data_IF_452788053341
#
_entry.id   IF_452788053341
#
_cell.length_a   1.000
_cell.length_b   1.000
_cell.length_c   1.000
_cell.angle_alpha   90.00
_cell.angle_beta   90.00
_cell.angle_gamma   90.00
#
_symmetry.space_group_name_H-M   'P 1'
#
loop_
_entity.id
_entity.type
_entity.pdbx_description
1 polymer ?
#
# COMPACT_ATOMS: atom_id res chain seq x y z
N UNK A 1 22.36 -11.93 -1.07
CA UNK A 1 22.20 -12.73 0.38
C UNK A 1 23.38 -14.33 0.64
N UNK A 2 23.10 -15.55 -0.53
CA UNK A 2 23.97 -16.09 -0.68
C UNK A 2 25.62 -15.90 -0.79
N UNK A 3 25.93 -15.36 -1.57
CA UNK A 3 27.12 -14.64 -1.60
C UNK A 3 27.42 -14.22 -0.89
N UNK A 4 27.56 -13.25 0.13
CA UNK A 4 27.83 -12.90 1.60
C UNK A 4 27.78 -13.91 2.38
N UNK A 5 26.81 -14.89 2.29
CA UNK A 5 27.02 -15.99 3.72
C UNK A 5 28.43 -16.71 3.40
N UNK A 6 28.29 -17.45 1.85
CA UNK A 6 29.33 -18.06 1.56
C UNK A 6 30.78 -17.22 1.68
N UNK A 7 30.87 -15.80 1.03
CA UNK A 7 32.61 -15.31 1.94
C UNK A 7 32.65 -15.47 3.37
N UNK A 8 31.53 -15.06 4.09
CA UNK A 8 31.63 -15.04 5.79
C UNK A 8 31.90 -16.55 6.63
N UNK A 9 31.47 -17.40 5.23
CA UNK A 9 31.95 -19.24 5.43
C UNK A 9 33.21 -19.40 4.98
N UNK A 10 33.96 -18.14 4.17
CA UNK A 10 35.20 -18.92 3.87
C UNK A 10 35.16 -19.88 2.64
N UNK A 11 33.67 -19.55 2.10
CA UNK A 11 33.92 -19.99 0.60
C UNK A 11 34.31 -19.30 -0.62
N UNK A 12 34.74 -19.64 -1.52
CA UNK A 12 34.71 -19.28 -3.04
C UNK A 12 34.12 -19.75 -3.93
N UNK A 13 32.96 -19.63 -3.82
CA UNK A 13 31.25 -20.13 -4.77
C UNK A 13 31.22 -19.21 -6.23
N UNK A 14 32.30 -19.03 -6.89
CA UNK A 14 32.35 -17.85 -7.94
C UNK A 14 31.48 -18.67 -9.23
N UNK A 15 31.69 -19.86 -9.13
CA UNK A 15 31.45 -20.96 -9.99
C UNK A 15 29.75 -21.63 -10.17
N UNK A 16 28.88 -21.39 -8.77
CA UNK A 16 27.84 -22.01 -8.76
C UNK A 16 26.90 -20.66 -8.62
N UNK A 17 27.58 -19.77 -8.00
CA UNK A 17 26.41 -18.26 -7.50
C UNK A 17 26.32 -17.41 -9.00
N UNK A 18 25.13 -17.28 -9.49
CA UNK A 18 24.88 -16.32 -10.91
C UNK A 18 24.05 -15.59 -10.72
N UNK A 19 24.05 -14.23 -11.17
CA UNK A 19 22.95 -13.21 -10.84
C UNK A 19 22.15 -13.60 -12.42
N UNK A 20 21.06 -12.55 -12.03
CA UNK A 20 20.34 -11.95 -13.32
C UNK A 20 20.57 -10.72 -14.08
N UNK A 21 20.80 -10.25 -14.97
CA UNK A 21 20.98 -8.69 -15.53
C UNK A 21 19.65 -8.31 -15.75
N UNK A 22 19.14 -7.05 -15.29
CA UNK A 22 17.86 -6.43 -15.21
C UNK A 22 17.77 -5.80 -17.03
N UNK A 23 18.58 -5.37 -17.87
CA UNK A 23 18.24 -4.77 -18.93
C UNK A 23 17.90 -5.45 -19.99
N UNK A 24 16.54 -4.68 -20.58
CA UNK A 24 16.51 -5.62 -22.00
C UNK A 24 15.21 -6.63 -20.89
N UNK A 25 14.90 -7.10 -19.69
CA UNK A 25 13.93 -7.41 -18.97
C UNK A 25 12.95 -6.36 -18.52
N UNK A 26 11.05 -7.80 -18.91
CA UNK A 26 10.27 -6.22 -18.62
C UNK A 26 9.93 -6.79 -17.26
N UNK A 27 10.07 -5.69 -16.66
CA UNK A 27 9.31 -5.40 -15.52
C UNK A 27 7.51 -4.94 -15.48
N UNK A 28 6.63 -6.04 -14.60
CA UNK A 28 5.13 -5.90 -14.49
C UNK A 28 5.11 -5.20 -12.75
N UNK A 29 4.16 -4.28 -12.65
CA UNK A 29 3.65 -3.81 -11.93
C UNK A 29 2.38 -3.72 -11.71
N UNK A 30 1.94 -4.40 -11.02
CA UNK A 30 0.49 -4.76 -9.83
C UNK A 30 0.04 -3.13 -8.82
N UNK A 31 -0.26 -2.29 -9.40
CA UNK A 31 -0.99 -1.08 -8.79
C UNK A 31 0.08 -0.22 -8.81
N UNK A 32 -0.30 1.22 -10.14
CA UNK A 32 0.64 1.82 -10.65
C UNK A 32 -0.25 3.13 -9.35
N UNK A 33 0.16 3.42 -8.21
CA UNK A 33 -0.08 4.28 -6.67
C UNK A 33 1.26 4.78 -6.81
N UNK A 34 1.27 5.70 -5.47
CA UNK A 34 2.54 6.75 -5.46
C UNK A 34 4.11 5.56 -5.40
N UNK A 35 3.80 4.82 -4.33
CA UNK A 35 4.73 3.24 -4.43
C UNK A 35 5.07 2.49 -6.02
N UNK A 36 4.42 1.99 -6.45
CA UNK A 36 4.72 1.42 -8.21
C UNK A 36 5.04 2.78 -8.77
N UNK A 37 4.73 3.64 -9.05
CA UNK A 37 5.14 4.59 -9.70
C UNK A 37 6.74 5.29 -9.41
N UNK A 38 6.97 5.18 -8.45
CA UNK A 38 8.24 5.18 -7.97
C UNK A 38 9.19 4.03 -8.53
N UNK A 39 9.08 2.76 -8.77
CA UNK A 39 9.75 1.41 -8.71
C UNK A 39 9.74 1.80 -10.00
N UNK A 40 8.68 1.66 -11.23
CA UNK A 40 9.00 2.56 -12.29
C UNK A 40 9.98 3.06 -13.10
N UNK A 41 10.08 4.18 -11.85
CA UNK A 41 11.19 5.46 -12.25
C UNK A 41 12.21 4.55 -11.85
N UNK A 42 12.36 4.26 -11.01
CA UNK A 42 13.76 3.57 -10.50
C UNK A 42 14.17 2.43 -11.54
N UNK A 43 13.30 1.65 -12.27
CA UNK A 43 13.64 0.47 -12.94
C UNK A 43 14.07 0.66 -14.22
N UNK A 44 13.30 2.02 -14.91
CA UNK A 44 13.57 2.50 -16.03
C UNK A 44 14.69 2.73 -16.35
N UNK A 45 15.76 3.39 -15.33
CA UNK A 45 16.85 3.90 -15.25
C UNK A 45 18.13 2.72 -15.43
N UNK A 46 17.84 1.53 -15.23
CA UNK A 46 18.20 -0.14 -15.10
C UNK A 46 17.88 -0.38 -16.75
N UNK A 47 17.07 0.17 -17.57
CA UNK A 47 17.23 -0.18 -18.84
C UNK A 47 15.66 -1.09 -19.13
N UNK A 48 14.85 -1.91 -18.12
CA UNK A 48 13.71 -2.74 -18.21
C UNK A 48 12.89 -2.04 -18.89
N UNK A 49 12.02 -2.52 -19.51
CA UNK A 49 10.90 -2.70 -20.01
C UNK A 49 9.88 -2.73 -18.91
N UNK A 50 9.29 -1.95 -19.16
CA UNK A 50 7.85 -1.78 -17.95
C UNK A 50 6.99 -1.75 -18.08
N UNK A 51 5.66 -2.69 -17.85
CA UNK A 51 4.64 -2.73 -18.31
C UNK A 51 3.74 -3.05 -17.09
N UNK A 52 2.05 -2.61 -16.79
CA UNK A 52 1.83 -2.10 -15.60
C UNK A 52 0.30 -2.60 -15.51
N UNK A 53 -0.39 -3.34 -14.68
CA UNK A 53 -1.38 -3.83 -14.34
C UNK A 53 -2.74 -3.02 -13.37
N UNK A 54 -3.02 -1.83 -13.46
CA UNK A 54 -4.37 -1.67 -12.30
C UNK A 54 -5.50 -1.25 -13.25
N UNK A 55 -6.47 -1.59 -12.45
CA UNK A 55 -7.81 -1.82 -12.11
C UNK A 55 -8.44 -0.35 -12.51
N UNK A 56 -8.08 0.64 -11.20
CA UNK A 56 -8.64 1.85 -10.97
C UNK A 56 -7.87 3.54 -11.35
N UNK A 57 -6.61 3.04 -11.92
CA UNK A 57 -5.87 4.39 -12.34
C UNK A 57 -6.16 4.50 -13.43
N UNK A 58 -6.30 5.76 -14.30
CA UNK A 58 -6.53 6.25 -15.72
C UNK A 58 -5.24 5.73 -16.58
N UNK A 59 -5.39 5.62 -17.67
CA UNK A 59 -4.84 5.59 -18.71
C UNK A 59 -3.82 6.46 -18.76
N UNK A 60 -3.86 7.98 -18.61
CA UNK A 60 -3.06 8.73 -18.69
C UNK A 60 -2.05 8.61 -18.01
N UNK A 61 -2.45 8.03 -16.60
CA UNK A 61 -1.00 7.88 -15.84
C UNK A 61 0.26 6.61 -15.88
N UNK A 62 -0.16 5.76 -16.68
CA UNK A 62 0.71 5.10 -17.53
C UNK A 62 1.38 5.94 -18.40
N UNK A 63 0.71 6.91 -19.70
CA UNK A 63 1.11 7.07 -20.44
C UNK A 63 2.30 8.69 -20.30
N UNK A 64 1.86 9.10 -18.94
CA UNK A 64 3.24 9.82 -17.80
C UNK A 64 4.24 9.77 -17.74
N UNK A 65 3.60 8.27 -17.22
CA UNK A 65 5.12 7.47 -16.89
C UNK A 65 5.87 6.67 -17.84
N UNK A 66 5.47 7.15 -19.10
CA UNK A 66 5.60 5.83 -20.26
C UNK A 66 6.03 4.50 -19.88
N UNK A 67 5.27 4.17 -19.51
CA UNK A 67 4.79 2.54 -18.99
C UNK A 67 3.26 2.33 -19.25
N UNK A 68 3.24 1.06 -20.48
CA UNK A 68 1.72 0.53 -21.08
C UNK A 68 0.88 -0.14 -19.65
N UNK A 69 -0.04 0.32 -19.87
CA UNK A 69 -1.01 -0.08 -18.76
C UNK A 69 -1.90 -1.20 -19.79
N UNK A 70 -1.72 -2.47 -19.24
CA UNK A 70 -2.39 -3.62 -19.74
C UNK A 70 -3.68 -3.55 -18.99
N UNK A 71 -4.74 -4.03 -19.68
CA UNK A 71 -6.64 -4.48 -19.51
C UNK A 71 -6.40 -5.81 -18.95
N UNK A 72 -5.76 -6.92 -19.60
CA UNK A 72 -5.55 -8.08 -19.79
C UNK A 72 -4.18 -8.46 -18.89
N UNK A 73 -4.83 -9.11 -17.96
CA UNK A 73 -3.80 -9.48 -16.95
C UNK A 73 -3.37 -10.77 -17.08
N UNK A 74 -3.81 -11.60 -18.04
CA UNK A 74 -2.88 -13.20 -18.73
C UNK A 74 -1.62 -12.49 -19.73
N UNK A 75 -2.03 -11.65 -20.47
CA UNK A 75 -1.00 -10.90 -21.38
C UNK A 75 0.18 -10.06 -20.34
N UNK A 76 -0.47 -9.69 -19.09
CA UNK A 76 0.99 -9.25 -18.24
C UNK A 76 1.66 -9.63 -17.47
N UNK A 77 1.18 -11.46 -17.16
CA UNK A 77 1.81 -12.50 -16.59
C UNK A 77 2.75 -13.02 -17.70
N UNK A 78 2.45 -13.19 -18.80
CA UNK A 78 3.10 -14.19 -19.71
C UNK A 78 4.65 -13.09 -19.99
N UNK A 79 4.12 -12.09 -20.06
CA UNK A 79 5.02 -10.60 -20.78
C UNK A 79 6.50 -10.31 -19.51
N UNK A 80 5.50 -10.40 -17.92
CA UNK A 80 6.36 -9.95 -17.28
C UNK A 80 7.72 -11.32 -16.93
N UNK A 81 9.03 -10.73 -16.54
CA UNK A 81 10.10 -11.60 -15.64
C UNK A 81 10.21 -11.03 -14.60
N UNK A 82 9.58 -10.15 -14.27
CA UNK A 82 9.78 -9.63 -12.83
C UNK A 82 8.42 -8.84 -12.26
N UNK A 83 7.53 -9.55 -11.29
CA UNK A 83 6.21 -8.70 -11.12
C UNK A 83 6.72 -7.96 -9.65
N UNK A 84 6.13 -6.78 -9.24
CA UNK A 84 6.27 -6.00 -8.18
C UNK A 84 5.08 -5.77 -8.15
N UNK A 85 4.46 -6.13 -6.75
CA UNK A 85 3.50 -5.88 -6.20
C UNK A 85 3.05 -4.75 -5.49
N UNK A 86 1.91 -3.78 -5.76
CA UNK A 86 1.92 -2.53 -5.19
C UNK A 86 0.32 -2.16 -4.36
N UNK A 87 -0.28 -3.35 -4.66
CA UNK A 87 -1.69 -2.87 -4.64
C UNK A 87 -2.06 -2.86 -2.97
N UNK A 88 -3.30 -2.53 -1.94
CA UNK A 88 -3.47 -3.00 -0.79
C UNK A 88 -4.44 -4.30 -0.80
N UNK A 89 -4.48 -4.83 0.36
CA UNK A 89 -5.52 -6.32 0.43
C UNK A 89 -6.69 -5.76 0.62
N UNK A 90 -7.51 -6.27 -0.18
CA UNK A 90 -8.78 -6.22 -0.35
C UNK A 90 -9.46 -7.52 -0.71
N UNK A 91 -10.81 -7.57 -0.60
CA UNK A 91 -11.54 -8.53 -1.16
C UNK A 91 -11.30 -9.04 -2.65
N UNK A 92 -10.78 -7.88 -3.50
CA UNK A 92 -10.23 -8.26 -5.09
C UNK A 92 -9.26 -8.71 -5.09
N UNK A 93 -8.51 -8.14 -3.95
CA UNK A 93 -7.00 -8.78 -4.44
C UNK A 93 -6.33 -9.41 -3.57
N UNK A 94 -6.85 -9.96 -2.45
CA UNK A 94 -6.80 -11.17 -1.49
C UNK A 94 -6.21 -12.24 -3.04
N UNK A 95 -5.40 -12.91 -2.99
CA UNK A 95 -5.01 -14.24 -3.72
C UNK A 95 -4.97 -13.89 -5.46
N UNK A 96 -4.53 -12.42 -5.35
CA UNK A 96 -4.60 -12.03 -6.52
C UNK A 96 -3.74 -13.02 -7.86
N UNK A 97 -2.59 -13.09 -6.79
CA UNK A 97 -1.64 -14.32 -7.51
C UNK A 97 -1.47 -15.53 -7.06
N UNK A 98 -2.45 -16.63 -7.52
CA UNK A 98 -1.94 -17.76 -6.95
C UNK A 98 -1.94 -18.61 -7.65
N UNK A 99 -2.54 -20.49 -7.99
CA UNK A 99 -2.05 -21.65 -8.97
C UNK A 99 -1.97 -21.36 -9.93
N UNK A 100 -3.25 -20.61 -10.30
CA UNK A 100 -3.93 -20.43 -11.51
C UNK A 100 -2.93 -18.88 -12.67
N UNK A 101 -2.43 -18.18 -12.18
CA UNK A 101 -1.69 -16.92 -12.17
C UNK A 101 -0.04 -17.25 -12.51
N UNK A 102 -0.30 -17.86 -11.75
CA UNK A 102 1.49 -18.75 -11.29
C UNK A 102 1.91 -19.81 -12.46
N UNK A 103 0.73 -20.25 -13.39
CA UNK A 103 1.01 -21.37 -14.02
C UNK A 103 1.30 -20.93 -15.65
N UNK A 104 0.66 -19.03 -15.62
CA UNK A 104 0.77 -18.28 -16.77
C UNK A 104 2.12 -17.49 -16.99
N UNK A 105 3.27 -17.40 -15.41
CA UNK A 105 4.25 -16.84 -15.54
C UNK A 105 5.59 -17.30 -16.30
N UNK A 106 6.48 -16.90 -16.35
CA UNK A 106 7.78 -17.42 -17.45
C UNK A 106 8.39 -17.78 -16.06
N UNK A 107 8.58 -19.55 -16.39
CA UNK A 107 9.45 -20.61 -15.56
C UNK A 107 10.92 -19.40 -14.82
N UNK A 108 11.04 -18.73 -15.72
CA UNK A 108 12.22 -17.41 -14.79
C UNK A 108 11.89 -16.29 -14.24
N UNK A 109 10.29 -16.08 -14.04
CA UNK A 109 9.94 -15.09 -13.36
C UNK A 109 10.13 -14.92 -11.75
N UNK A 110 10.88 -13.92 -11.60
CA UNK A 110 10.49 -13.45 -10.28
C UNK A 110 9.42 -12.17 -9.43
N UNK A 111 9.24 -13.14 -8.47
CA UNK A 111 7.68 -12.01 -7.99
C UNK A 111 8.45 -11.21 -6.69
N UNK A 112 7.82 -10.12 -6.36
CA UNK A 112 8.48 -9.37 -5.36
C UNK A 112 6.86 -8.96 -4.82
N UNK A 113 6.85 -8.84 -3.53
CA UNK A 113 5.79 -8.82 -2.74
C UNK A 113 6.81 -7.92 -1.75
N UNK A 114 5.89 -6.80 -1.70
CA UNK A 114 6.49 -5.48 -0.33
C UNK A 114 5.07 -4.80 0.05
N UNK A 115 4.14 -5.08 -0.51
CA UNK A 115 2.83 -4.44 -0.01
C UNK A 115 2.31 -4.79 1.09
N UNK A 116 1.56 -6.01 0.47
CA UNK A 116 0.61 -6.67 1.61
C UNK A 116 0.58 -8.25 1.44
N UNK A 117 0.67 -8.68 3.01
CA UNK A 117 0.20 -10.60 3.15
C UNK A 117 -1.00 -10.44 2.49
N UNK A 118 -0.69 -11.91 2.08
CA UNK A 118 -2.38 -12.24 1.28
C UNK A 118 -2.51 -12.23 -0.27
N UNK A 119 -2.37 -11.00 -0.88
CA UNK A 119 -2.15 -10.22 -2.04
C UNK A 119 -1.95 -11.67 -2.72
N UNK A 120 -0.50 -12.38 -2.44
CA UNK A 120 -0.20 -13.61 -3.13
C UNK A 120 -0.25 -14.69 -2.57
N UNK A 121 -1.10 -15.97 -2.68
CA UNK A 121 -1.30 -17.02 -1.83
C UNK A 121 -0.32 -17.46 -1.56
N UNK A 122 0.26 -17.75 -0.77
CA UNK A 122 1.48 -18.34 0.03
C UNK A 122 1.93 -19.70 0.02
N UNK A 123 0.85 -20.49 -0.10
CA UNK A 123 0.78 -21.89 -0.53
C UNK A 123 0.75 -22.15 -1.81
N UNK A 124 0.14 -21.48 -2.47
CA UNK A 124 0.82 -21.76 -4.02
C UNK A 124 1.84 -21.22 -4.49
N UNK A 125 2.57 -20.38 -3.88
CA UNK A 125 3.90 -19.42 -4.12
C UNK A 125 5.04 -20.34 -3.58
N UNK A 126 4.61 -21.13 -2.44
CA UNK A 126 5.74 -22.00 -1.73
C UNK A 126 5.87 -23.30 -2.54
N UNK A 127 4.65 -23.96 -3.27
CA UNK A 127 4.60 -25.00 -3.96
C UNK A 127 5.47 -24.95 -5.37
N UNK A 128 5.02 -23.30 -6.32
CA UNK A 128 5.82 -23.07 -7.23
C UNK A 128 7.50 -22.95 -6.97
N UNK A 129 7.95 -22.13 -5.92
CA UNK A 129 9.05 -22.10 -5.34
C UNK A 129 9.91 -23.50 -5.01
N UNK A 130 9.06 -24.25 -4.63
CA UNK A 130 9.81 -25.62 -4.23
C UNK A 130 9.92 -26.23 -5.32
N UNK A 131 8.93 -26.51 -6.51
CA UNK A 131 8.68 -27.07 -7.75
C UNK A 131 9.73 -26.57 -8.92
N UNK A 132 10.29 -25.10 -8.25
CA UNK A 132 10.88 -24.10 -9.48
C UNK A 132 10.41 -24.23 -10.82
N UNK A 133 8.91 -24.03 -10.64
CA UNK A 133 7.80 -23.49 -11.64
C UNK A 133 8.41 -22.25 -11.42
N UNK A 134 8.57 -21.04 -10.64
CA UNK A 134 8.89 -19.60 -11.27
C UNK A 134 10.63 -19.79 -10.26
N UNK A 135 11.52 -18.74 -11.24
CA UNK A 135 12.40 -18.26 -10.85
C UNK A 135 12.87 -18.11 -9.58
N UNK A 136 11.99 -17.26 -8.65
CA UNK A 136 11.97 -17.18 -7.31
C UNK A 136 10.78 -16.14 -6.71
N UNK A 137 11.07 -15.86 -5.34
CA UNK A 137 10.38 -14.50 -4.84
C UNK A 137 10.80 -13.57 -3.91
N UNK A 138 11.22 -12.38 -3.40
CA UNK A 138 11.27 -11.65 -2.51
C UNK A 138 9.77 -11.02 -1.58
N UNK A 139 10.17 -11.51 -0.50
CA UNK A 139 8.41 -11.53 0.22
C UNK A 139 9.14 -10.55 1.47
N UNK A 140 8.50 -9.02 1.32
CA UNK A 140 8.19 -8.42 2.59
C UNK A 140 7.18 -8.95 3.98
N UNK A 141 6.18 -9.52 3.49
CA UNK A 141 5.07 -9.27 4.03
C UNK A 141 4.07 -10.83 4.59
N UNK A 142 3.36 -10.95 5.15
CA UNK A 142 2.73 -12.04 4.91
C UNK A 142 1.20 -11.88 5.69
N UNK A 143 0.56 -13.12 5.60
CA UNK A 143 -0.76 -12.86 5.81
C UNK A 143 -1.07 -13.08 6.93
N UNK A 144 -0.19 -13.69 8.17
CA UNK A 144 -0.56 -13.46 9.79
C UNK A 144 0.92 -12.55 10.00
N UNK A 145 1.13 -11.56 10.68
CA UNK A 145 2.07 -11.48 11.56
C UNK A 145 2.13 -10.82 12.91
N UNK A 146 3.04 -10.76 13.83
CA UNK A 146 4.24 -11.26 13.83
C UNK A 146 4.25 -12.89 13.33
N UNK A 147 5.56 -13.48 12.90
CA UNK A 147 5.41 -15.00 12.69
C UNK A 147 6.53 -15.28 13.37
N UNK A 148 6.41 -16.45 13.93
CA UNK A 148 7.51 -17.38 15.04
C UNK A 148 8.21 -17.46 13.65
N UNK A 149 10.02 -16.96 13.53
CA UNK A 149 10.64 -17.01 12.53
C UNK A 149 10.82 -19.29 11.92
N UNK A 150 10.47 -19.36 13.00
CA UNK A 150 10.72 -20.75 12.74
C UNK A 150 9.26 -21.81 12.10
N UNK A 151 8.18 -20.88 12.05
CA UNK A 151 6.52 -21.34 11.56
C UNK A 151 7.21 -20.12 9.62
N UNK A 152 7.72 -19.45 9.85
CA UNK A 152 7.98 -18.79 8.63
C UNK A 152 8.23 -19.25 7.21
N UNK A 153 6.79 -18.97 6.08
CA UNK A 153 6.83 -19.34 5.06
C UNK A 153 7.97 -19.47 4.12
N UNK A 154 8.22 -20.65 3.48
CA UNK A 154 9.29 -20.35 2.37
C UNK A 154 10.90 -20.57 3.25
N UNK A 155 10.81 -20.91 4.63
CA UNK A 155 12.31 -21.23 5.15
C UNK A 155 12.68 -22.16 4.50
N UNK A 156 14.02 -22.81 4.07
CA UNK A 156 14.72 -23.61 3.73
C UNK A 156 14.56 -23.73 2.09
N UNK A 157 13.74 -22.57 1.42
CA UNK A 157 13.83 -22.28 0.30
C UNK A 157 15.12 -21.14 -0.73
N UNK A 158 15.95 -22.20 -1.49
CA UNK A 158 16.83 -21.37 -1.74
C UNK A 158 16.73 -20.26 -2.68
N UNK A 159 15.47 -20.46 -3.34
CA UNK A 159 14.73 -18.85 -4.58
C UNK A 159 13.91 -18.13 -4.07
N UNK A 160 13.63 -17.98 -2.48
CA UNK A 160 13.12 -17.18 -1.41
C UNK A 160 14.01 -16.17 -0.96
N UNK A 161 13.89 -15.02 -1.23
CA UNK A 161 14.66 -13.96 -0.19
C UNK A 161 13.15 -13.46 0.54
N UNK A 162 13.34 -13.66 1.92
CA UNK A 162 12.17 -13.21 3.18
C UNK A 162 12.83 -12.19 4.08
N UNK A 163 12.26 -11.21 4.34
CA UNK A 163 12.00 -9.70 5.57
C UNK A 163 11.02 -9.87 6.73
N UNK A 164 11.19 -9.18 7.66
CA UNK A 164 10.48 -9.42 8.11
C UNK A 164 9.83 -7.82 8.46
N UNK A 165 9.13 -7.54 7.52
CA UNK A 165 8.07 -6.37 7.58
C UNK A 165 9.54 -4.94 7.54
N UNK A 166 10.09 -5.12 6.34
CA UNK A 166 11.06 -4.07 6.56
C UNK A 166 10.60 -2.67 5.54
N UNK A 167 10.30 -2.76 4.67
CA UNK A 167 9.69 -1.43 3.90
C UNK A 167 9.62 -0.26 4.37
N UNK A 168 9.31 0.31 5.08
CA UNK A 168 8.99 1.38 6.13
C UNK A 168 10.40 1.74 7.03
N UNK A 169 11.05 0.86 7.66
CA UNK A 169 12.15 0.83 8.56
C UNK A 169 13.12 1.21 8.52
N UNK A 170 13.04 2.80 7.65
CA UNK A 170 14.68 3.23 7.26
C UNK A 170 14.48 4.66 8.38
N UNK A 171 15.72 5.06 8.43
CA UNK A 171 16.00 6.43 9.69
C UNK A 171 15.09 7.41 9.25
N UNK A 172 15.21 7.67 7.83
CA UNK A 172 14.91 8.82 7.06
C UNK A 172 12.97 8.43 6.77
N UNK A 173 12.29 7.16 6.40
CA UNK A 173 10.81 7.06 6.70
C UNK A 173 10.48 7.18 8.12
N UNK A 174 11.18 6.87 9.16
CA UNK A 174 10.99 7.22 10.11
C UNK A 174 10.38 8.67 11.01
N UNK A 175 11.92 9.36 10.58
CA UNK A 175 11.59 10.68 10.80
C UNK A 175 10.21 11.34 9.74
N UNK A 176 9.96 11.03 9.08
CA UNK A 176 9.12 11.99 8.21
C UNK A 176 7.80 11.54 8.45
N UNK A 177 7.73 9.87 8.78
CA UNK A 177 5.91 9.90 9.49
C UNK A 177 6.09 10.20 10.84
N UNK A 178 7.17 10.29 12.14
CA UNK A 178 6.93 11.37 13.06
C UNK A 178 6.53 12.88 12.79
N UNK A 179 7.07 13.04 11.76
CA UNK A 179 7.00 14.78 11.77
C UNK A 179 5.78 15.19 11.49
N UNK A 180 5.13 14.18 10.38
CA UNK A 180 4.10 13.99 9.47
C UNK A 180 2.78 14.25 10.54
N UNK A 181 2.95 13.44 11.82
CA UNK A 181 1.98 12.83 12.55
C UNK A 181 1.87 14.12 13.54
N UNK A 182 2.89 14.44 14.25
CA UNK A 182 3.52 15.99 14.69
C UNK A 182 2.57 16.95 13.93
N UNK A 183 2.68 17.59 13.05
CA UNK A 183 1.88 17.86 12.17
C UNK A 183 0.39 18.48 12.08
N UNK A 184 -0.04 17.25 11.62
CA UNK A 184 -1.02 16.60 11.58
C UNK A 184 -1.67 17.11 13.44
N UNK A 185 -1.59 16.49 13.95
CA UNK A 185 -1.79 17.21 15.65
C UNK A 185 -1.90 18.31 15.74
N UNK A 186 -0.72 19.23 15.74
CA UNK A 186 -0.85 20.69 15.68
C UNK A 186 -1.93 21.07 14.75
N UNK A 187 -1.62 20.94 13.53
CA UNK A 187 -2.75 21.33 12.85
C UNK A 187 -4.26 21.29 13.45
N UNK A 188 -4.53 19.93 14.01
CA UNK A 188 -6.04 20.03 14.92
C UNK A 188 -6.34 20.42 15.20
N UNK A 189 -4.91 20.50 16.77
CA UNK A 189 -5.31 21.29 17.43
C UNK A 189 -5.87 22.37 17.54
N UNK A 190 -4.90 23.27 16.53
CA UNK A 190 -4.89 24.96 16.46
C UNK A 190 -6.05 25.11 15.59
N UNK A 191 -6.05 24.52 14.70
CA UNK A 191 -7.18 25.04 13.02
C UNK A 191 -8.28 23.88 13.10
N UNK A 192 -8.54 23.04 13.96
CA UNK A 192 -9.68 21.91 14.36
C UNK A 192 -10.07 21.75 12.52
N UNK A 193 -9.19 21.21 11.94
CA UNK A 193 -8.83 20.76 10.61
C UNK A 193 -8.07 18.90 11.21
N UNK A 194 -8.71 18.40 9.96
CA UNK A 194 -8.57 16.85 10.52
C UNK A 194 -7.81 15.96 9.26
N UNK A 195 -6.82 16.74 8.66
CA UNK A 195 -6.35 15.70 7.42
C UNK A 195 -5.63 14.94 8.10
N UNK A 196 -5.99 13.85 6.79
CA UNK A 196 -5.52 11.90 6.95
C UNK A 196 -5.90 11.33 8.28
N UNK A 197 -7.13 11.71 8.83
CA UNK A 197 -7.89 11.38 9.87
C UNK A 197 -8.45 10.08 9.21
N UNK A 198 -8.30 8.90 10.10
CA UNK A 198 -8.00 7.34 9.75
C UNK A 198 -10.38 7.49 10.18
N UNK A 199 -10.85 8.23 10.71
CA UNK A 199 -12.11 7.90 11.45
C UNK A 199 -12.83 9.11 11.08
N UNK A 200 -12.55 9.76 10.33
CA UNK A 200 -13.38 11.17 10.36
C UNK A 200 -13.52 11.56 8.88
N UNK A 201 -14.46 11.29 8.13
CA UNK A 201 -15.05 10.83 6.94
C UNK A 201 -14.76 12.34 5.74
N UNK A 202 -14.09 13.04 5.96
CA UNK A 202 -14.07 14.10 5.20
C UNK A 202 -12.52 14.78 5.21
N UNK A 203 -12.19 14.71 3.91
CA UNK A 203 -11.26 16.07 3.54
C UNK A 203 -11.38 17.29 3.34
N UNK A 204 -11.47 18.26 3.85
CA UNK A 204 -11.77 19.52 3.44
C UNK A 204 -10.48 20.38 2.55
N UNK A 205 -11.11 21.19 1.45
CA UNK A 205 -9.87 22.13 1.11
C UNK A 205 -9.50 22.78 1.87
N UNK A 206 -8.26 23.46 2.01
CA UNK A 206 -8.18 24.78 2.67
C UNK A 206 -9.10 26.12 2.39
N UNK A 207 -9.43 25.97 0.97
CA UNK A 207 -10.54 27.21 1.12
C UNK A 207 -11.36 26.59 1.41
N UNK A 208 -12.29 25.42 1.30
CA UNK A 208 -13.62 24.63 2.16
C UNK A 208 -13.19 25.06 3.77
N UNK A 209 -12.17 25.03 4.08
CA UNK A 209 -11.82 25.01 5.65
C UNK A 209 -11.74 26.58 5.99
N UNK A 210 -11.89 27.42 5.51
CA UNK A 210 -12.26 28.76 6.29
C UNK A 210 -13.56 29.15 5.53
N UNK A 211 -14.70 28.73 4.83
CA UNK A 211 -15.79 29.00 4.69
C UNK A 211 -16.48 27.48 5.43
N UNK A 212 -15.74 26.65 5.86
CA UNK A 212 -16.27 25.70 7.10
C UNK A 212 -16.77 26.13 8.58
N UNK A 213 -14.69 26.66 8.86
CA UNK A 213 -14.34 26.62 10.23
C UNK A 213 -15.10 27.44 11.07
N UNK A 214 -15.80 28.64 10.54
CA UNK A 214 -17.34 29.09 11.80
C UNK A 214 -18.00 28.50 12.48
N UNK A 215 -18.94 27.62 10.99
CA UNK A 215 -19.76 26.57 11.61
C UNK A 215 -19.49 25.45 12.12
N UNK A 216 -18.10 24.61 11.95
CA UNK A 216 -17.56 23.80 12.70
C UNK A 216 -17.38 23.68 13.96
N UNK A 217 -17.24 25.58 14.28
CA UNK A 217 -16.94 26.18 15.86
C UNK A 217 -18.15 26.51 16.25
N UNK A 218 -19.21 26.31 15.75
CA UNK A 218 -21.06 26.60 16.12
C UNK A 218 -20.97 25.53 16.42
N UNK A 219 -20.88 24.18 15.48
CA UNK A 219 -21.55 23.16 15.84
C UNK A 219 -20.57 22.03 17.09
N UNK A 220 -19.53 22.86 17.44
CA UNK A 220 -18.76 22.24 18.80
C UNK A 220 -18.92 22.75 20.09
N UNK A 221 -19.61 24.45 19.53
CA UNK A 221 -20.27 25.12 20.69
C UNK A 221 -21.48 24.39 21.14
N UNK A 222 -22.61 24.76 20.56
CA UNK A 222 -24.03 24.04 20.75
C UNK A 222 -24.08 22.50 21.00
N UNK A 223 -22.87 21.55 20.48
CA UNK A 223 -23.05 20.88 21.52
C UNK A 223 -22.64 20.67 22.63
N UNK A 224 -21.37 20.99 23.03
CA UNK A 224 -21.14 21.19 24.66
C UNK A 224 -21.97 22.09 25.19
N UNK A 225 -22.67 22.87 24.41
CA UNK A 225 -23.80 23.50 25.40
C UNK A 225 -25.01 22.72 26.12
N UNK A 226 -25.47 21.66 24.72
CA UNK A 226 -26.10 21.13 25.06
C UNK A 226 -26.14 19.89 25.55
N UNK A 227 -24.93 19.15 25.56
CA UNK A 227 -24.28 18.30 26.72
C UNK A 227 -24.32 18.35 27.86
N UNK A 228 -24.03 19.95 28.47
CA UNK A 228 -24.10 20.30 29.25
C UNK A 228 -25.59 20.45 30.29
N UNK A 229 -26.36 21.12 29.22
CA UNK A 229 -27.80 21.13 29.56
C UNK A 229 -28.61 19.79 30.10
N UNK A 230 -28.03 18.70 29.11
CA UNK A 230 -29.10 17.98 28.76
C UNK A 230 -28.44 16.66 30.13
N UNK A 231 -29.02 16.73 30.97
CA UNK A 231 -29.06 15.69 32.31
C UNK A 231 -29.32 13.86 31.68
N UNK A 232 -29.81 13.79 30.47
CA UNK A 232 -29.84 12.67 30.09
C UNK A 232 -29.47 12.03 29.35
N UNK A 233 -29.00 10.42 28.98
CA UNK A 233 -28.45 10.50 27.59
C UNK A 233 -28.93 10.21 26.56
N UNK A 234 -28.22 11.37 25.49
CA UNK A 234 -28.59 11.46 23.73
C UNK A 234 -28.50 10.29 23.62
N UNK A 235 -29.70 10.18 22.08
CA UNK A 235 -29.64 8.58 21.50
C UNK A 235 -29.74 9.15 20.42
N UNK A 236 -30.14 10.53 20.01
CA UNK A 236 -30.02 10.60 18.64
C UNK A 236 -29.89 12.30 18.55
N UNK A 237 -29.42 12.85 17.54
CA UNK A 237 -29.02 14.08 17.13
C UNK A 237 -29.73 14.50 15.52
N UNK A 238 -30.28 15.52 15.53
CA UNK A 238 -31.06 15.97 14.07
C UNK A 238 -30.54 17.30 13.80
N UNK A 239 -29.75 17.63 12.84
CA UNK A 239 -28.96 18.79 12.39
C UNK A 239 -29.81 19.21 11.07
N UNK A 240 -30.31 20.16 11.24
CA UNK A 240 -30.66 20.90 10.05
C UNK A 240 -29.87 22.33 9.28
N UNK A 241 -29.60 21.91 8.24
CA UNK A 241 -28.50 22.88 7.37
C UNK A 241 -29.47 24.43 6.74
N UNK A 242 -29.35 25.18 6.59
CA UNK A 242 -30.07 26.57 5.96
C UNK A 242 -29.04 27.28 5.06
N UNK A 243 -29.06 27.67 4.10
CA UNK A 243 -28.19 28.16 3.02
C UNK A 243 -27.35 27.55 1.88
N UNK A 244 -27.07 28.81 0.95
CA UNK A 244 -26.85 27.96 -0.42
C UNK A 244 -25.24 27.18 -0.12
N UNK A 245 -24.85 27.42 0.94
CA UNK A 245 -22.91 27.56 0.87
C UNK A 245 -23.36 26.17 1.94
N UNK A 246 -24.53 24.64 1.71
CA UNK A 246 -24.12 23.85 2.30
C UNK A 246 -25.04 22.72 1.68
N UNK A 247 -23.75 22.35 0.48
CA UNK A 247 -24.04 20.91 -0.17
C UNK A 247 -23.65 19.33 0.49
N UNK A 248 -24.66 18.79 0.61
CA UNK A 248 -24.25 17.38 1.15
C UNK A 248 -23.48 17.53 2.12
N UNK A 249 -23.48 17.73 3.38
CA UNK A 249 -22.80 18.41 4.66
C UNK A 249 -22.15 17.23 5.70
N UNK A 250 -20.81 16.69 5.30
CA UNK A 250 -20.31 15.75 6.69
C UNK A 250 -19.53 16.80 7.11
N UNK A 251 -18.43 17.50 7.42
CA UNK A 251 -18.08 18.00 8.13
C UNK A 251 -18.80 17.98 9.53
N UNK A 252 -19.49 19.45 9.66
CA UNK A 252 -20.20 19.44 10.57
C UNK A 252 -21.00 18.87 11.41
N UNK A 253 -21.67 17.49 10.27
CA UNK A 253 -22.49 16.27 11.38
C UNK A 253 -21.38 15.79 12.13
N UNK A 254 -20.21 15.46 11.62
CA UNK A 254 -19.26 14.42 12.27
C UNK A 254 -18.41 15.12 13.53
N UNK A 255 -18.60 16.04 13.53
CA UNK A 255 -18.14 17.31 15.03
C UNK A 255 -18.54 17.10 15.70
N UNK A 256 -20.61 17.56 15.40
CA UNK A 256 -21.38 17.65 16.25
C UNK A 256 -21.66 15.74 16.76
N UNK A 257 -21.57 14.60 16.32
CA UNK A 257 -21.62 13.45 16.54
C UNK A 257 -20.84 13.05 17.61
N UNK A 258 -19.43 12.91 16.98
CA UNK A 258 -18.25 12.99 17.60
C UNK A 258 -18.09 13.50 19.67
N UNK A 259 -18.87 14.57 19.67
CA UNK A 259 -18.89 15.37 20.59
C UNK A 259 -19.90 14.65 21.54
N UNK A 260 -21.26 14.20 20.83
CA UNK A 260 -22.31 13.60 21.96
C UNK A 260 -22.06 12.43 21.76
N UNK A 261 -21.68 11.44 21.05
CA UNK A 261 -21.31 9.60 21.43
C UNK A 261 -19.96 9.90 21.52
#
# INVERSE_FOLDING_TARGET
>A
YKANTSMREGKWDKKILRGSELRGKTLGVIGLGNIGAAVVKKCQVFNMEVIAFDKFVPRKRGQDLGVELLDNFDAFLTRSDYITIHVPLTAQTKDLISYSEIEKMKPTAIIVNMARGGVVNEQALYDALKNKKIGGACIDVFSKEPIDPKDAPFIGLDNCITTPHLGASTFEAQIEVAKLAAERIVQALNSKIFIDAVNISFNMSEEMADIYRPYIELGASLSKFITQFNQSKITSVKIKYKGEIFTNFDPIKAVILHLFF
#
